data_IF_216138437141
#
_entry.id   IF_216138437141
#
_cell.length_a   1.000
_cell.length_b   1.000
_cell.length_c   1.000
_cell.angle_alpha   90.00
_cell.angle_beta   90.00
_cell.angle_gamma   90.00
#
_symmetry.space_group_name_H-M   'P 1'
#
loop_
_entity.id
_entity.type
_entity.pdbx_description
1 polymer ?
#
# COMPACT_ATOMS: atom_id res chain seq x y z
N UNK A 1 13.05 -11.60 -2.14
CA UNK A 1 12.57 -10.45 -1.74
C UNK A 1 10.85 -10.54 -2.43
N UNK A 2 9.89 -10.39 -1.70
CA UNK A 2 8.48 -10.37 -1.78
C UNK A 2 7.85 -8.76 -2.31
N UNK A 3 6.71 -8.66 -2.43
CA UNK A 3 6.17 -7.47 -2.50
C UNK A 3 4.61 -7.36 -1.87
N UNK A 4 4.64 -6.74 -1.79
CA UNK A 4 3.36 -6.52 -0.73
C UNK A 4 2.19 -4.96 -1.15
N UNK A 5 1.22 -5.36 -1.41
CA UNK A 5 0.20 -3.91 -1.51
C UNK A 5 -0.42 -3.66 -0.23
N UNK A 6 0.06 -2.48 0.24
CA UNK A 6 -1.26 -1.95 1.30
C UNK A 6 -2.57 -1.61 0.70
N UNK A 7 -3.40 -1.13 0.97
CA UNK A 7 -4.87 -0.58 0.61
C UNK A 7 -4.48 0.51 1.51
N UNK A 8 -5.03 1.50 0.86
CA UNK A 8 -5.04 2.75 1.51
C UNK A 8 -5.89 3.66 0.68
N UNK A 9 -6.95 4.82 1.05
CA UNK A 9 -7.30 5.67 0.73
C UNK A 9 -6.72 7.21 0.65
N UNK A 10 -7.34 8.16 -0.05
CA UNK A 10 -6.92 9.45 -0.36
C UNK A 10 -6.41 10.91 1.42
N UNK A 11 -7.54 10.26 2.35
CA UNK A 11 -7.19 10.48 3.42
C UNK A 11 -5.86 10.06 4.08
N UNK A 12 -5.59 8.72 4.02
CA UNK A 12 -4.53 8.15 4.98
C UNK A 12 -3.10 8.19 3.91
N UNK A 13 -3.50 7.80 2.72
CA UNK A 13 -2.21 8.32 1.86
C UNK A 13 -1.02 9.08 1.84
N UNK A 14 -1.73 10.33 2.15
CA UNK A 14 -0.34 11.15 2.47
C UNK A 14 0.38 11.00 3.86
N UNK A 15 -0.34 10.26 4.27
CA UNK A 15 0.51 10.59 6.13
C UNK A 15 0.98 8.96 5.67
N UNK A 16 0.70 8.12 5.25
CA UNK A 16 1.93 6.91 4.85
C UNK A 16 2.84 7.33 4.20
N UNK A 17 2.72 8.64 3.79
CA UNK A 17 4.18 8.79 2.78
C UNK A 17 5.03 9.92 3.61
N UNK A 18 4.34 10.69 3.98
CA UNK A 18 5.24 11.60 5.29
C UNK A 18 5.61 11.25 6.25
N UNK A 19 5.01 10.01 6.95
CA UNK A 19 5.89 9.44 7.70
C UNK A 19 6.20 8.39 7.97
N UNK A 20 6.03 7.90 6.41
CA UNK A 20 7.34 6.45 5.93
C UNK A 20 7.37 5.61 6.65
N UNK A 21 5.51 4.51 6.62
CA UNK A 21 4.88 3.97 7.24
C UNK A 21 3.93 2.99 6.10
N UNK A 22 3.51 1.79 6.96
CA UNK A 22 2.48 1.34 6.02
C UNK A 22 1.69 0.46 6.88
N UNK A 23 0.16 0.40 7.01
CA UNK A 23 -0.35 -0.01 7.94
C UNK A 23 -1.82 -0.64 7.60
N UNK A 24 -2.59 -1.17 8.86
CA UNK A 24 -3.77 -1.80 8.49
C UNK A 24 -4.85 -2.07 9.44
N UNK A 25 -5.92 -1.61 9.35
CA UNK A 25 -6.99 -1.32 9.89
C UNK A 25 -8.37 -2.17 9.84
N UNK A 26 -8.70 -2.52 11.03
CA UNK A 26 -10.07 -3.30 10.90
C UNK A 26 -11.00 -2.25 11.73
N UNK A 27 -12.05 -2.53 11.29
CA UNK A 27 -13.37 -1.97 11.74
C UNK A 27 -14.90 -2.36 11.12
N UNK A 28 -15.60 -2.20 12.11
CA UNK A 28 -17.31 -3.23 11.54
C UNK A 28 -18.24 -1.85 11.65
N UNK A 29 -18.93 -2.10 11.30
CA UNK A 29 -20.54 -1.36 11.08
C UNK A 29 -21.58 -1.28 12.25
N UNK A 30 -22.20 -0.70 13.11
CA UNK A 30 -22.86 -0.94 14.29
C UNK A 30 -24.11 -0.26 14.67
N UNK A 31 -25.64 0.19 13.89
CA UNK A 31 -25.93 1.26 13.91
C UNK A 31 -25.35 2.31 13.33
N UNK A 32 -25.07 2.07 12.10
CA UNK A 32 -24.76 3.10 11.17
C UNK A 32 -23.45 3.98 12.08
N UNK A 33 -22.60 3.41 12.84
CA UNK A 33 -21.39 3.94 13.05
C UNK A 33 -20.54 3.09 13.27
N UNK A 34 -19.48 3.59 12.61
CA UNK A 34 -18.08 2.97 12.38
C UNK A 34 -17.43 3.19 14.03
N UNK A 35 -16.95 1.64 14.18
CA UNK A 35 -16.29 1.15 15.64
C UNK A 35 -14.92 0.51 14.79
N UNK A 36 -14.22 0.89 15.37
CA UNK A 36 -12.62 0.70 14.99
C UNK A 36 -12.15 -0.36 15.86
N UNK A 37 -11.80 -1.69 15.54
CA UNK A 37 -11.06 -2.84 16.45
C UNK A 37 -9.74 -2.55 16.97
N UNK A 38 -9.37 -2.87 18.19
CA UNK A 38 -7.92 -3.17 18.81
C UNK A 38 -7.09 -4.26 17.88
N UNK A 39 -8.03 -5.67 17.31
CA UNK A 39 -7.55 -6.62 17.35
C UNK A 39 -7.92 -6.95 16.09
N UNK A 40 -6.97 -7.88 15.24
CA UNK A 40 -7.65 -8.54 13.84
C UNK A 40 -6.48 -9.56 13.56
N UNK A 41 -6.96 -11.19 13.45
CA UNK A 41 -6.14 -11.93 13.81
C UNK A 41 -5.77 -12.33 12.07
N UNK A 42 -6.69 -12.33 10.94
CA UNK A 42 -6.57 -12.29 10.20
C UNK A 42 -5.23 -11.26 9.02
N UNK A 43 -5.55 -9.76 9.86
CA UNK A 43 -4.19 -9.21 9.65
C UNK A 43 -3.20 -8.73 9.92
N UNK A 44 -3.30 -9.40 11.01
CA UNK A 44 -1.97 -9.79 11.67
C UNK A 44 -0.97 -10.99 11.09
N UNK A 45 -2.11 -12.33 10.50
CA UNK A 45 -1.60 -12.96 9.87
C UNK A 45 -0.33 -12.31 8.67
N UNK A 46 -1.71 -11.53 7.75
CA UNK A 46 -1.12 -11.25 6.50
C UNK A 46 0.05 -10.27 6.74
N UNK A 47 0.51 -9.14 7.48
CA UNK A 47 1.14 -8.37 8.06
C UNK A 47 2.38 -8.85 8.34
N UNK A 48 2.71 -10.25 9.15
CA UNK A 48 3.71 -10.77 9.71
C UNK A 48 4.36 -11.46 8.40
N UNK A 49 3.90 -11.42 7.61
CA UNK A 49 4.49 -12.35 6.36
C UNK A 49 5.86 -11.39 5.81
N UNK A 50 5.46 -9.90 5.66
CA UNK A 50 6.33 -8.85 5.74
C UNK A 50 8.44 -9.52 5.95
N UNK A 51 9.32 -9.11 5.58
CA UNK A 51 10.64 -8.74 5.87
C UNK A 51 11.10 -8.17 5.66
N UNK A 52 12.51 -7.18 5.92
CA UNK A 52 13.02 -5.95 5.69
C UNK A 52 13.80 -6.86 4.35
N UNK A 53 13.59 -4.94 3.61
CA UNK A 53 14.13 -5.30 1.83
C UNK A 53 12.74 -5.94 0.87
N UNK A 54 11.83 -6.63 1.99
CA UNK A 54 10.51 -6.85 1.06
C UNK A 54 10.32 -5.49 0.52
N UNK A 55 9.47 -5.68 -1.06
CA UNK A 55 9.20 -4.50 -1.26
C UNK A 55 7.82 -4.06 -0.78
N UNK A 56 6.91 -2.62 -0.80
CA UNK A 56 5.70 -2.07 -0.79
C UNK A 56 5.35 -1.42 -1.65
N UNK A 57 3.97 -1.46 -2.22
CA UNK A 57 3.27 -1.04 -3.00
C UNK A 57 1.93 -0.91 -2.44
N UNK A 58 1.38 0.99 -2.47
CA UNK A 58 0.36 1.50 -2.11
C UNK A 58 -0.63 1.38 -3.24
N UNK A 59 -2.05 0.54 -3.05
CA UNK A 59 -3.24 0.69 -3.76
C UNK A 59 -4.22 1.45 -3.35
N UNK A 60 -4.56 3.06 -3.85
CA UNK A 60 -4.82 4.11 -3.06
C UNK A 60 -6.79 3.91 -3.71
N UNK A 61 -7.61 3.46 -2.82
CA UNK A 61 -9.06 3.40 -3.18
C UNK A 61 -9.63 4.47 -2.99
N UNK A 62 -9.95 5.74 -4.45
CA UNK A 62 -10.32 6.90 -4.50
C UNK A 62 -10.96 6.73 -5.07
N UNK A 63 -11.30 8.29 -5.81
CA UNK A 63 -12.31 8.41 -7.39
C UNK A 63 -11.73 7.88 -8.30
N UNK A 64 -12.07 7.40 -9.49
CA UNK A 64 -11.72 7.06 -10.85
C UNK A 64 -10.30 7.73 -11.07
N UNK A 65 -10.25 9.04 -11.20
CA UNK A 65 -9.10 9.34 -11.28
C UNK A 65 -7.87 9.45 -10.42
N UNK A 66 -8.01 8.94 -9.30
CA UNK A 66 -6.86 8.51 -8.54
C UNK A 66 -6.50 7.47 -8.00
N UNK A 67 -7.65 6.53 -7.99
CA UNK A 67 -7.80 4.73 -7.92
C UNK A 67 -6.44 4.62 -8.72
N UNK A 68 -5.91 3.50 -8.33
CA UNK A 68 -4.47 2.81 -8.46
C UNK A 68 -3.36 2.70 -8.20
N UNK A 69 -2.38 2.45 -8.62
CA UNK A 69 -0.89 1.42 -7.63
C UNK A 69 0.43 2.48 -7.82
N UNK A 70 1.03 2.90 -6.43
CA UNK A 70 1.68 4.03 -6.25
C UNK A 70 2.93 3.68 -5.47
N UNK A 71 4.15 4.49 -6.09
CA UNK A 71 5.00 3.88 -5.59
C UNK A 71 6.14 2.96 -5.55
N UNK A 72 7.39 2.71 -5.58
CA UNK A 72 8.05 1.67 -4.84
C UNK A 72 8.68 1.70 -3.83
N UNK A 73 8.58 1.10 -2.72
CA UNK A 73 8.96 1.37 -1.26
C UNK A 73 10.02 -0.35 -0.40
N UNK A 74 10.54 0.12 0.08
CA UNK A 74 10.93 -1.22 1.03
C UNK A 74 10.68 -1.36 2.28
N UNK A 75 10.01 -2.48 3.09
CA UNK A 75 10.33 -2.56 4.71
C UNK A 75 11.63 -1.98 5.17
N UNK A 76 12.02 -0.98 6.04
CA UNK A 76 12.72 -1.03 6.57
C UNK A 76 13.27 -2.15 7.49
N UNK A 77 14.83 -2.18 7.69
CA UNK A 77 15.11 -2.75 8.56
C UNK A 77 15.24 -2.56 10.11
N UNK A 78 14.38 -2.88 11.00
CA UNK A 78 13.99 -2.75 12.33
C UNK A 78 14.05 -3.88 13.18
N UNK A 79 13.75 -3.55 14.27
CA UNK A 79 12.86 -4.71 15.23
C UNK A 79 12.39 -3.69 16.33
N UNK A 80 10.64 -4.26 16.71
CA UNK A 80 10.12 -5.21 16.10
C UNK A 80 10.03 -4.88 15.03
N UNK A 81 9.52 -5.73 13.52
CA UNK A 81 9.18 -5.40 12.33
C UNK A 81 8.13 -4.56 12.17
N UNK A 82 7.06 -5.27 12.94
CA UNK A 82 5.46 -5.00 12.62
C UNK A 82 5.05 -5.03 13.95
N UNK A 83 4.53 -3.33 14.24
CA UNK A 83 4.38 -2.65 15.36
C UNK A 83 2.46 -2.65 15.48
N UNK A 84 2.32 -3.13 17.20
CA UNK A 84 1.25 -2.98 17.43
C UNK A 84 0.69 -1.57 18.20
N UNK A 85 -0.35 -1.34 17.42
CA UNK A 85 -0.74 0.26 17.82
C UNK A 85 -2.54 0.15 18.11
N UNK A 86 -2.45 -0.09 19.61
CA UNK A 86 -3.75 -0.34 20.38
C UNK A 86 -4.36 1.06 20.73
N UNK A 87 -5.35 1.06 20.93
CA UNK A 87 -6.13 2.78 21.47
C UNK A 87 -6.64 3.51 20.70
N UNK A 88 -6.28 4.65 21.38
CA UNK A 88 -6.08 6.18 20.63
C UNK A 88 -4.57 6.45 19.67
N UNK A 89 -3.45 5.48 20.24
CA UNK A 89 -2.41 5.63 19.57
C UNK A 89 -2.51 4.87 17.75
N UNK A 90 -3.66 4.48 17.57
CA UNK A 90 -3.98 3.61 16.23
C UNK A 90 -4.50 4.71 15.34
N UNK A 91 -4.53 5.81 15.89
CA UNK A 91 -4.92 6.91 14.95
C UNK A 91 -3.29 8.18 14.91
N UNK A 92 -2.74 7.96 15.89
CA UNK A 92 -1.75 8.77 15.55
C UNK A 92 -1.00 8.62 14.03
N UNK A 93 -0.39 9.35 13.25
CA UNK A 93 0.01 11.20 14.12
C UNK A 93 -1.21 11.80 13.75
N UNK A 94 -2.24 11.52 12.81
CA UNK A 94 -3.99 12.36 12.77
C UNK A 94 -4.61 11.69 11.65
N UNK A 95 -4.58 10.21 11.78
CA UNK A 95 -5.17 8.98 10.82
C UNK A 95 -6.89 9.67 11.17
N UNK A 96 -7.46 9.57 10.32
CA UNK A 96 -8.90 9.53 9.96
C UNK A 96 -9.59 8.15 10.18
N UNK A 97 -8.57 7.07 10.08
CA UNK A 97 -8.72 5.21 10.23
C UNK A 97 -7.50 5.10 11.41
N UNK A 98 -8.16 3.96 12.13
CA UNK A 98 -7.56 3.19 13.07
C UNK A 98 -6.34 2.69 12.30
N UNK A 99 -5.13 2.19 12.65
CA UNK A 99 -4.06 1.31 11.89
C UNK A 99 -3.19 0.83 13.11
N UNK A 100 -4.02 -0.38 13.16
CA UNK A 100 -3.34 -1.42 14.45
C UNK A 100 -2.41 -2.03 14.52
N UNK A 101 -1.66 -2.02 12.89
CA UNK A 101 -0.40 -2.86 12.23
C UNK A 101 0.07 -2.48 11.72
N UNK A 102 1.39 -1.97 12.11
CA UNK A 102 2.35 -0.62 11.06
C UNK A 102 4.20 -1.68 11.08
N UNK A 103 4.16 -1.29 9.81
CA UNK A 103 5.75 -1.33 9.63
C UNK A 103 5.95 0.01 8.87
N UNK A 104 7.32 0.38 9.48
CA UNK A 104 8.03 1.33 8.57
C UNK A 104 8.59 1.31 7.04
N UNK A 105 8.65 2.11 6.51
CA UNK A 105 8.92 1.79 5.21
C UNK A 105 10.42 2.83 4.46
N UNK A 106 10.97 2.23 3.74
CA UNK A 106 12.13 3.15 3.24
C UNK A 106 11.66 3.30 1.19
N UNK A 107 11.34 4.94 0.84
CA UNK A 107 11.97 4.90 -0.41
C UNK A 107 12.83 4.21 -0.80
N UNK A 108 12.38 3.38 -2.40
CA UNK A 108 13.04 2.72 -3.44
C UNK A 108 12.95 3.14 -4.52
N UNK A 109 11.85 3.14 -5.64
CA UNK A 109 12.13 3.72 -6.75
C UNK A 109 10.44 4.35 -6.47
N UNK A 110 10.53 6.03 -6.19
CA UNK A 110 9.03 6.49 -5.99
C UNK A 110 9.03 7.36 -7.23
N UNK A 111 7.74 7.59 -8.02
CA UNK A 111 7.63 7.83 -8.90
C UNK A 111 6.60 8.87 -8.46
N UNK A 112 6.18 9.85 -9.65
CA UNK A 112 5.23 10.85 -9.71
C UNK A 112 3.91 11.10 -10.05
N UNK A 113 3.84 9.42 -10.85
CA UNK A 113 2.45 9.00 -11.30
C UNK A 113 1.90 7.58 -10.77
N UNK A 114 1.25 7.39 -10.82
CA UNK A 114 0.53 5.71 -10.27
C UNK A 114 -0.22 5.17 -11.70
N UNK A 115 -0.14 4.20 -11.72
CA UNK A 115 -0.82 3.53 -12.73
C UNK A 115 -2.02 3.41 -12.19
N UNK A 116 -3.06 3.70 -13.25
CA UNK A 116 -4.69 3.67 -13.02
C UNK A 116 -4.80 1.57 -12.45
N UNK A 117 -5.75 1.61 -11.56
CA UNK A 117 -6.45 0.22 -11.48
C UNK A 117 -6.47 -0.34 -12.77
N UNK A 118 -7.83 0.53 -13.42
CA UNK A 118 -8.23 0.08 -14.83
C UNK A 118 -7.19 -0.50 -15.79
N UNK A 119 -5.62 0.05 -15.96
CA UNK A 119 -4.79 -0.17 -16.69
C UNK A 119 -4.12 -1.59 -16.10
N UNK A 120 -3.77 -1.40 -14.56
CA UNK A 120 -3.60 -2.53 -14.40
C UNK A 120 -4.21 -3.94 -13.97
N UNK A 121 -5.70 -3.74 -14.21
CA UNK A 121 -6.61 -4.78 -13.56
C UNK A 121 -7.26 -5.12 -14.62
N UNK A 122 -8.34 -4.35 -15.63
CA UNK A 122 -9.22 -4.21 -16.10
C UNK A 122 -9.04 -4.32 -17.40
N UNK A 123 -7.70 -3.87 -17.78
CA UNK A 123 -7.31 -4.13 -19.70
C UNK A 123 -6.61 -5.35 -19.67
N UNK A 124 -7.65 -6.42 -19.86
CA UNK A 124 -7.41 -7.70 -20.03
C UNK A 124 -6.11 -7.70 -20.95
N UNK A 125 -5.04 -9.05 -20.79
CA UNK A 125 -3.92 -8.92 -21.78
C UNK A 125 -4.55 -9.76 -22.43
N UNK A 126 -3.93 -10.37 -23.51
CA UNK A 126 -3.99 -11.57 -24.48
C UNK A 126 -4.19 -12.91 -23.99
N UNK A 127 -3.00 -13.17 -23.07
CA UNK A 127 -2.78 -14.15 -22.08
C UNK A 127 -3.59 -14.17 -20.98
N UNK A 128 -4.31 -14.96 -20.93
CA UNK A 128 -4.78 -15.37 -19.22
C UNK A 128 -3.90 -15.61 -18.07
N UNK A 129 -2.97 -16.03 -18.45
CA UNK A 129 -1.73 -16.32 -17.17
C UNK A 129 -1.06 -14.69 -16.71
N UNK A 130 -1.07 -13.80 -17.96
CA UNK A 130 -0.75 -12.27 -17.47
C UNK A 130 -1.76 -11.52 -16.80
N UNK A 131 -2.81 -12.38 -16.39
CA UNK A 131 -4.21 -11.59 -15.55
C UNK A 131 -3.62 -11.18 -14.01
N UNK A 132 -3.54 -10.27 -13.32
CA UNK A 132 -3.47 -10.35 -12.28
C UNK A 132 -4.25 -10.99 -11.04
N UNK A 133 -4.83 -12.61 -11.49
CA UNK A 133 -5.94 -12.88 -10.94
C UNK A 133 -5.75 -12.51 -9.25
N UNK A 134 -4.59 -12.31 -8.57
CA UNK A 134 -4.73 -12.51 -6.84
C UNK A 134 -4.93 -11.32 -6.59
N UNK A 135 -4.81 -9.81 -7.27
CA UNK A 135 -5.46 -8.67 -7.23
C UNK A 135 -6.76 -8.39 -7.04
N UNK A 136 -7.33 -9.34 -8.20
CA UNK A 136 -8.40 -9.47 -8.80
C UNK A 136 -9.70 -10.17 -7.61
N UNK A 137 -9.45 -11.23 -7.56
CA UNK A 137 -9.88 -11.79 -6.42
C UNK A 137 -9.96 -11.43 -5.09
N UNK A 138 -9.16 -10.52 -4.50
CA UNK A 138 -8.85 -10.05 -3.44
C UNK A 138 -10.07 -8.93 -3.26
N UNK A 139 -10.10 -8.27 -4.31
CA UNK A 139 -10.72 -7.12 -4.53
C UNK A 139 -12.03 -7.56 -4.00
N UNK A 140 -12.70 -8.52 -5.37
CA UNK A 140 -14.05 -9.19 -5.38
C UNK A 140 -14.26 -10.05 -3.64
N UNK A 141 -13.30 -10.70 -3.05
CA UNK A 141 -13.70 -10.96 -1.68
C UNK A 141 -13.77 -9.99 -0.85
N UNK A 142 -12.81 -8.87 -1.12
CA UNK A 142 -13.03 -7.64 -0.02
C UNK A 142 -12.52 -7.80 1.33
N UNK A 143 -11.70 -7.12 1.84
CA UNK A 143 -11.36 -6.71 3.12
C UNK A 143 -9.83 -7.05 3.34
N UNK A 144 -9.06 -6.67 2.75
CA UNK A 144 -7.70 -7.00 3.30
C UNK A 144 -6.59 -5.85 3.37
N UNK A 145 -6.30 -5.28 4.33
CA UNK A 145 -4.90 -4.29 4.22
C UNK A 145 -3.80 -4.37 4.10
N UNK A 146 -3.33 -5.74 3.66
CA UNK A 146 -1.80 -6.07 3.08
C UNK A 146 -2.32 -7.47 2.41
N UNK A 147 -1.52 -7.31 1.02
CA UNK A 147 -1.61 -8.93 0.43
C UNK A 147 -0.39 -8.92 -0.02
N UNK A 148 0.43 -9.93 -0.21
CA UNK A 148 1.61 -10.43 -0.84
C UNK A 148 1.17 -10.57 -2.46
N UNK A 149 2.19 -10.36 -3.07
CA UNK A 149 2.10 -10.55 -5.02
C UNK A 149 2.81 -11.93 -4.88
N UNK A 150 2.11 -12.72 -6.24
CA UNK A 150 3.69 -13.41 -6.90
C UNK A 150 4.21 -12.57 -7.58
N UNK A 151 5.80 -13.53 -7.75
CA UNK A 151 7.05 -12.29 -8.10
C UNK A 151 6.28 -12.15 -9.58
N UNK A 152 5.88 -12.55 -10.21
CA UNK A 152 5.70 -12.04 -11.62
C UNK A 152 4.30 -11.19 -11.93
N UNK A 153 3.71 -11.05 -11.08
CA UNK A 153 2.50 -10.22 -10.43
C UNK A 153 3.15 -8.78 -10.25
N UNK A 154 4.12 -8.98 -9.23
CA UNK A 154 4.90 -7.60 -8.83
C UNK A 154 5.48 -7.03 -9.65
N UNK A 155 6.59 -8.07 -10.50
CA UNK A 155 7.30 -7.66 -11.43
C UNK A 155 6.51 -6.82 -12.76
N UNK A 156 5.10 -7.14 -12.85
CA UNK A 156 4.98 -6.80 -14.00
C UNK A 156 4.09 -5.28 -13.37
N UNK A 157 3.66 -5.37 -12.31
CA UNK A 157 2.60 -4.21 -11.70
C UNK A 157 3.91 -2.60 -11.32
N UNK A 158 5.21 -3.22 -11.10
CA UNK A 158 6.18 -2.37 -11.03
C UNK A 158 6.76 -1.70 -12.04
N UNK A 159 7.18 -2.86 -13.32
CA UNK A 159 7.31 -2.46 -14.64
C UNK A 159 6.13 -1.61 -15.37
N UNK A 160 4.93 -1.61 -15.35
CA UNK A 160 3.94 -0.47 -15.36
C UNK A 160 4.30 0.77 -14.79
N UNK A 161 4.43 0.78 -13.36
CA UNK A 161 4.95 2.16 -12.53
C UNK A 161 6.09 2.70 -13.41
N UNK A 162 7.32 1.94 -13.42
CA UNK A 162 7.95 2.83 -14.26
C UNK A 162 8.07 3.20 -15.86
N UNK A 163 7.04 2.39 -16.40
CA UNK A 163 7.24 2.47 -17.84
C UNK A 163 5.85 3.89 -18.07
N UNK A 164 5.07 4.02 -17.01
CA UNK A 164 4.55 5.37 -17.33
C UNK A 164 5.15 6.66 -16.76
N UNK A 165 6.00 6.02 -15.88
CA UNK A 165 7.20 7.37 -15.68
C UNK A 165 8.70 7.65 -16.12
N UNK A 166 8.82 6.75 -17.09
CA UNK A 166 9.27 6.59 -18.30
C UNK A 166 10.93 6.48 -17.26
N UNK A 167 10.72 5.54 -16.24
CA UNK A 167 11.95 5.23 -15.51
C UNK A 167 12.48 6.41 -14.54
N UNK A 168 11.91 7.55 -15.02
CA UNK A 168 12.60 8.77 -14.19
C UNK A 168 11.71 8.69 -12.84
N UNK A 169 12.61 7.94 -11.23
CA UNK A 169 12.03 8.02 -9.98
C UNK A 169 12.39 9.76 -9.32
N UNK A 170 11.14 10.17 -8.90
CA UNK A 170 11.47 11.76 -7.80
C UNK A 170 12.31 11.55 -7.03
N UNK A 171 12.21 10.16 -6.09
CA UNK A 171 13.31 10.27 -5.14
C UNK A 171 14.03 8.40 -5.62
N UNK A 172 15.05 8.57 -5.23
CA UNK A 172 15.97 7.29 -5.36
C UNK A 172 16.95 6.90 -4.56
N UNK A 173 16.81 5.49 -3.51
CA UNK A 173 17.79 5.05 -2.45
C UNK A 173 17.40 5.95 -1.39
N UNK A 174 18.50 5.91 -0.08
CA UNK A 174 18.05 6.12 1.30
C UNK A 174 17.90 7.59 1.33
N UNK A 175 16.40 8.06 1.64
CA UNK A 175 15.57 9.04 1.94
C UNK A 175 15.88 9.08 2.81
N UNK A 176 16.17 10.14 3.70
CA UNK A 176 16.39 10.06 5.77
C UNK A 176 15.00 11.38 6.05
N UNK A 177 14.61 12.27 4.87
CA UNK A 177 13.00 13.02 5.19
C UNK A 177 11.89 12.37 5.24
N UNK A 178 10.69 12.56 5.78
CA UNK A 178 9.73 12.18 5.28
C UNK A 178 8.97 12.95 4.16
N UNK A 179 8.30 12.38 3.12
CA UNK A 179 8.01 12.87 1.73
C UNK A 179 7.67 13.70 1.67
N UNK A 180 7.26 14.80 2.50
CA UNK A 180 6.92 16.42 2.66
C UNK A 180 6.86 17.18 1.42
N UNK A 181 5.77 17.49 0.76
CA UNK A 181 5.56 18.53 -0.88
C UNK A 181 5.73 17.74 -1.69
N UNK A 182 6.55 16.24 -1.62
CA UNK A 182 6.04 15.30 -2.68
C UNK A 182 4.41 14.82 -3.62
N UNK A 183 4.12 15.79 -4.21
CA UNK A 183 2.87 15.13 -4.42
C UNK A 183 2.99 14.24 -5.37
N UNK A 184 2.20 12.83 -5.04
CA UNK A 184 1.92 11.50 -6.36
C UNK A 184 0.80 11.59 -6.91
N UNK A 185 -0.15 12.69 -6.55
CA UNK A 185 -1.02 12.97 -7.15
C UNK A 185 -0.88 14.09 -8.17
N UNK A 186 -1.08 14.28 -9.59
CA UNK A 186 -1.05 14.80 -10.53
C UNK A 186 -1.97 16.11 -10.00
N UNK A 187 -1.74 17.16 -10.54
CA UNK A 187 -2.99 18.37 -10.57
C UNK A 187 -4.21 18.02 -11.38
#
# INVERSE_FOLDING_TARGET
MRTHVFIVNEDTFPIHLNYLFAGTGASYKSNHKQIWVDWNIELLSDIKRVRPGDFVLFYLEGTRKLNGFYGIFKISAQTPIVFYMPGQIGFQPNLPHKLIYRVLIEPFEVYSEGIPEWEALDKLPIYSTEIQWSLIYRKLKGKRGCTPLLPWEAQRLMDMIRNKNKGMPIVKGRYTGGLIGIRLIGK
#
